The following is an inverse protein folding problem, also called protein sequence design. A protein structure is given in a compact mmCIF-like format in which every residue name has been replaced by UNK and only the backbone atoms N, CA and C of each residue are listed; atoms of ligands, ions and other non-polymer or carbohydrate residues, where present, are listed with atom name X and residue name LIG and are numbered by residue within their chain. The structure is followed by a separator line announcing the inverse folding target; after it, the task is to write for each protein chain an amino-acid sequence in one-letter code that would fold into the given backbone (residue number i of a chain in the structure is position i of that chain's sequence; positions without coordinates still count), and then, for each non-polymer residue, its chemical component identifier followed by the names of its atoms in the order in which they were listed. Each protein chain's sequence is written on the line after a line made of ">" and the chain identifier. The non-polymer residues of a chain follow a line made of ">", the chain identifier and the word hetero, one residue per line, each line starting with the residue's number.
data_IF_049758187426
#
_entry.id   IF_049758187426
#
_cell.length_a   1.000
_cell.length_b   1.000
_cell.length_c   1.000
_cell.angle_alpha   90.00
_cell.angle_beta   90.00
_cell.angle_gamma   90.00
#
_symmetry.space_group_name_H-M   'P 1'
#
loop_
_entity.id
_entity.type
_entity.pdbx_description
1 polymer ?
#
# COMPACT_ATOMS: atom_id res chain seq x y z
N UNK A 1 -0.46 -111.40 8.53
CA UNK A 1 -1.28 -110.38 8.08
C UNK A 1 -1.18 -109.43 9.39
N UNK A 2 -0.60 -108.03 8.85
CA UNK A 2 -0.20 -106.78 9.64
C UNK A 2 -1.25 -105.72 9.88
N UNK A 3 -1.46 -105.58 11.28
CA UNK A 3 -2.53 -104.07 10.96
C UNK A 3 -1.85 -102.71 10.91
N UNK A 4 -2.23 -102.11 9.90
CA UNK A 4 -2.07 -100.87 9.86
C UNK A 4 -2.39 -99.64 10.90
N UNK A 5 -1.30 -99.02 11.21
CA UNK A 5 -1.71 -97.99 12.59
C UNK A 5 -1.42 -96.75 11.90
N UNK A 6 -2.91 -96.06 12.00
CA UNK A 6 -2.73 -94.95 11.84
C UNK A 6 -2.72 -93.63 12.32
N UNK A 7 -1.68 -92.57 12.60
CA UNK A 7 -1.25 -91.14 13.25
C UNK A 7 -2.22 -90.77 13.40
N UNK A 8 -2.95 -89.64 14.41
CA UNK A 8 -3.48 -88.64 14.84
C UNK A 8 -3.34 -87.48 14.75
N UNK A 9 -3.45 -86.94 13.70
CA UNK A 9 -2.61 -85.64 13.58
C UNK A 9 -3.48 -84.84 14.15
N UNK A 10 -2.78 -83.80 15.94
CA UNK A 10 -3.35 -83.06 16.43
C UNK A 10 -3.32 -81.69 15.94
N UNK A 11 -4.63 -80.90 15.32
CA UNK A 11 -4.33 -79.55 15.13
C UNK A 11 -4.10 -78.51 16.28
N UNK A 12 -3.42 -77.73 16.08
CA UNK A 12 -3.18 -76.80 16.78
C UNK A 12 -3.94 -75.17 16.45
N UNK A 13 -4.72 -75.02 16.51
CA UNK A 13 -5.67 -73.60 15.99
C UNK A 13 -4.77 -72.83 17.03
N UNK A 14 -3.93 -72.26 16.29
CA UNK A 14 -3.08 -70.52 16.49
C UNK A 14 -4.34 -69.53 16.65
N UNK A 15 -4.65 -68.71 17.52
CA UNK A 15 -5.54 -67.65 17.86
C UNK A 15 -4.59 -66.71 17.22
N UNK A 16 -4.30 -66.03 16.60
CA UNK A 16 -3.77 -64.68 16.27
C UNK A 16 -4.99 -63.50 16.57
N UNK A 17 -4.73 -62.96 17.94
CA UNK A 17 -5.14 -61.76 17.86
C UNK A 17 -4.32 -60.71 17.90
N UNK A 18 -5.17 -60.24 16.32
CA UNK A 18 -5.13 -58.84 16.05
C UNK A 18 -4.93 -57.39 16.61
N UNK A 19 -3.74 -56.66 17.30
CA UNK A 19 -3.76 -55.70 17.87
C UNK A 19 -4.29 -54.59 17.08
N UNK A 20 -5.53 -54.20 16.61
CA UNK A 20 -5.54 -52.95 15.97
C UNK A 20 -5.12 -51.65 16.78
N UNK A 21 -3.52 -51.04 16.19
CA UNK A 21 -3.49 -50.27 16.62
C UNK A 21 -4.19 -48.60 16.17
N UNK A 22 -4.96 -48.05 16.87
CA UNK A 22 -5.67 -46.96 16.64
C UNK A 22 -4.40 -45.50 16.07
N UNK A 23 -3.68 -45.05 14.91
CA UNK A 23 -3.32 -44.32 14.59
C UNK A 23 -4.29 -43.42 15.27
N UNK A 24 -3.85 -42.26 16.02
CA UNK A 24 -4.75 -40.89 16.59
C UNK A 24 -3.26 -39.84 15.88
N UNK A 25 -4.51 -39.34 14.40
CA UNK A 25 -4.54 -38.42 13.79
C UNK A 25 -4.66 -36.81 14.80
N UNK A 26 -3.49 -36.31 15.44
CA UNK A 26 -3.78 -35.19 15.74
C UNK A 26 -4.51 -33.88 15.23
N UNK A 27 -5.18 -33.28 15.21
CA UNK A 27 -6.21 -32.53 14.41
C UNK A 27 -5.21 -31.52 13.81
N UNK A 28 -5.40 -30.57 12.67
CA UNK A 28 -4.94 -29.59 12.29
C UNK A 28 -4.20 -28.26 13.10
N UNK A 29 -3.41 -28.11 13.12
CA UNK A 29 -3.27 -27.16 14.17
C UNK A 29 -3.68 -25.78 12.86
N UNK A 30 -4.48 -25.34 13.85
CA UNK A 30 -5.21 -23.71 13.39
C UNK A 30 -3.89 -22.93 13.11
N UNK A 31 -3.08 -23.16 11.99
CA UNK A 31 -2.15 -21.85 11.88
C UNK A 31 -2.86 -20.20 12.48
N UNK A 32 -2.18 -19.95 13.52
CA UNK A 32 -2.70 -18.95 14.01
C UNK A 32 -2.14 -17.78 12.68
N UNK A 33 -3.64 -17.22 12.42
CA UNK A 33 -3.89 -15.83 11.91
C UNK A 33 -2.46 -14.96 11.97
N UNK A 34 -1.08 -14.51 11.54
CA UNK A 34 -0.07 -13.68 12.25
C UNK A 34 -0.70 -12.60 12.40
N UNK A 35 -1.02 -12.12 13.62
CA UNK A 35 -1.90 -11.05 14.27
C UNK A 35 -0.65 -9.83 13.84
N UNK A 36 -1.85 -8.79 12.42
CA UNK A 36 -1.19 -8.22 11.42
C UNK A 36 0.03 -6.82 12.42
N UNK A 37 0.48 -6.53 12.44
CA UNK A 37 1.17 -5.72 13.90
C UNK A 37 0.73 -4.38 13.91
N UNK A 38 -0.20 -3.79 14.99
CA UNK A 38 -1.19 -2.77 15.04
C UNK A 38 -0.36 -1.38 15.27
N UNK A 39 1.08 -1.56 14.53
CA UNK A 39 1.38 -0.33 14.39
C UNK A 39 0.98 0.76 13.79
N UNK A 40 -0.11 0.38 13.21
CA UNK A 40 -0.52 1.79 11.78
C UNK A 40 -1.82 1.82 12.28
N UNK A 41 -2.22 1.98 13.43
CA UNK A 41 -3.46 2.08 13.88
C UNK A 41 -3.95 3.72 14.18
N UNK A 42 -2.07 4.28 15.07
CA UNK A 42 -2.32 5.52 15.14
C UNK A 42 -3.40 6.78 14.39
N UNK A 43 -3.72 7.86 14.73
CA UNK A 43 -4.18 8.61 14.54
C UNK A 43 -3.35 9.58 12.94
N UNK A 44 -2.29 9.78 13.50
CA UNK A 44 -1.62 10.14 12.41
C UNK A 44 -1.40 9.21 10.92
N UNK A 45 -1.13 8.03 11.63
CA UNK A 45 -1.45 7.01 9.96
C UNK A 45 -3.10 7.52 9.09
N UNK A 46 -3.82 7.94 9.66
CA UNK A 46 -4.99 8.40 9.25
C UNK A 46 -5.20 9.73 8.50
N UNK A 47 -4.37 10.80 8.80
CA UNK A 47 -4.78 11.79 8.78
C UNK A 47 -4.77 12.17 7.06
N UNK A 48 -3.98 11.37 5.69
CA UNK A 48 -4.32 11.42 4.64
C UNK A 48 -5.34 10.55 4.09
N UNK A 49 -5.88 9.42 4.90
CA UNK A 49 -7.05 8.84 4.59
C UNK A 49 -8.39 9.24 3.61
N UNK A 50 -8.74 10.66 3.61
CA UNK A 50 -9.14 11.58 2.74
C UNK A 50 -8.72 11.34 1.41
N UNK A 51 -7.78 11.04 0.78
CA UNK A 51 -7.22 10.66 -0.44
C UNK A 51 -7.43 9.73 -1.33
N UNK A 52 -7.73 8.69 -0.06
CA UNK A 52 -8.00 7.17 -0.41
C UNK A 52 -9.31 7.24 -1.52
N UNK A 53 -9.33 6.33 -2.58
CA UNK A 53 -9.82 5.88 -3.56
C UNK A 53 -9.59 6.09 -4.70
N UNK A 54 -10.27 5.81 -5.81
CA UNK A 54 -10.46 5.74 -7.44
C UNK A 54 -11.15 7.14 -7.97
N UNK A 55 -10.13 7.81 -8.72
CA UNK A 55 -10.23 9.45 -9.17
C UNK A 55 -10.45 9.57 -10.16
N UNK A 56 -10.90 10.35 -10.84
CA UNK A 56 -11.29 11.04 -12.01
C UNK A 56 -10.72 12.91 -11.53
N UNK A 57 -9.42 13.29 -12.63
CA UNK A 57 -9.05 14.54 -12.14
C UNK A 57 -8.65 15.25 -12.91
N UNK A 58 -9.42 16.79 -12.95
CA UNK A 58 -9.90 17.64 -13.52
C UNK A 58 -9.09 18.78 -13.17
N UNK A 59 -8.29 19.59 -15.01
CA UNK A 59 -7.70 20.84 -14.52
C UNK A 59 -8.74 21.70 -14.33
N UNK A 60 -8.48 23.02 -14.07
CA UNK A 60 -9.20 23.90 -13.44
C UNK A 60 -10.44 24.21 -14.67
N UNK A 61 -9.87 24.34 -15.55
CA UNK A 61 -11.02 24.57 -17.08
C UNK A 61 -11.81 23.64 -17.42
N UNK A 62 -11.85 22.41 -16.48
CA UNK A 62 -12.70 21.22 -16.69
C UNK A 62 -11.86 20.18 -17.33
N UNK A 63 -11.18 20.13 -18.05
CA UNK A 63 -10.47 19.05 -18.90
C UNK A 63 -9.95 17.74 -17.80
N UNK A 64 -10.30 16.68 -18.32
CA UNK A 64 -9.37 15.37 -18.19
C UNK A 64 -8.30 15.32 -17.68
N UNK A 65 -7.37 15.71 -16.97
CA UNK A 65 -5.96 15.40 -16.66
C UNK A 65 -5.59 13.72 -16.65
N UNK A 66 -6.27 12.92 -16.03
CA UNK A 66 -6.00 11.91 -15.92
C UNK A 66 -7.01 11.00 -14.70
N UNK A 67 -6.27 9.83 -14.31
CA UNK A 67 -7.24 9.08 -13.32
C UNK A 67 -5.92 8.19 -12.69
N UNK A 68 -6.54 8.74 -11.29
CA UNK A 68 -5.46 8.42 -10.15
C UNK A 68 -6.30 7.11 -8.71
N UNK A 69 -5.21 5.93 -9.10
CA UNK A 69 -5.99 5.49 -7.59
C UNK A 69 -4.93 4.97 -6.42
N UNK A 70 -5.74 5.46 -5.37
CA UNK A 70 -4.75 5.54 -3.96
C UNK A 70 -5.48 4.44 -3.10
N UNK A 71 -4.26 3.39 -3.09
CA UNK A 71 -4.83 2.37 -2.11
C UNK A 71 -4.05 2.03 -0.75
N UNK A 72 -4.77 1.64 0.21
CA UNK A 72 -3.97 1.63 1.54
C UNK A 72 -2.73 0.30 1.00
N UNK A 73 -1.48 -0.03 1.40
CA UNK A 73 -0.66 -1.03 1.79
C UNK A 73 0.17 -0.75 2.92
N UNK A 74 1.08 -1.82 2.99
CA UNK A 74 1.86 -2.25 4.12
C UNK A 74 0.90 -2.84 5.48
N UNK A 75 -0.33 -3.41 5.10
CA UNK A 75 -0.64 -3.25 6.42
C UNK A 75 -1.15 -2.64 6.99
N UNK A 76 -1.95 -1.33 6.16
CA UNK A 76 -2.43 -0.51 6.33
C UNK A 76 -1.73 1.18 6.91
N UNK A 77 0.10 0.31 7.03
CA UNK A 77 1.05 1.81 7.24
C UNK A 77 1.11 2.78 6.45
N UNK A 78 1.04 2.50 5.07
CA UNK A 78 1.38 3.58 3.67
C UNK A 78 0.19 3.34 3.20
N UNK A 79 0.20 4.87 1.91
CA UNK A 79 -0.64 4.74 1.11
C UNK A 79 -0.09 4.66 0.05
N UNK A 80 -0.52 3.71 -1.62
CA UNK A 80 0.34 3.49 -2.78
C UNK A 80 -0.36 5.13 -3.72
N UNK A 81 -0.24 5.21 -4.47
CA UNK A 81 -0.53 6.20 -5.57
C UNK A 81 -0.54 5.79 -6.99
N UNK A 82 -1.32 5.12 -7.91
CA UNK A 82 -1.16 4.92 -9.05
C UNK A 82 -2.44 5.67 -10.13
N UNK A 83 -1.09 6.56 -10.68
CA UNK A 83 -1.32 7.92 -11.68
C UNK A 83 -1.60 7.50 -13.01
N UNK A 84 -2.50 7.67 -13.70
CA UNK A 84 -2.30 7.65 -15.46
C UNK A 84 -3.14 8.77 -16.00
N UNK A 85 -1.57 9.71 -16.14
CA UNK A 85 -2.26 11.01 -17.58
C UNK A 85 -2.81 10.81 -18.33
N UNK A 86 -3.84 11.85 -19.26
CA UNK A 86 -4.11 11.59 -20.29
C UNK A 86 -2.83 11.82 -21.09
N UNK A 87 -2.57 11.24 -21.98
CA UNK A 87 -0.95 11.14 -23.13
C UNK A 87 -0.03 10.66 -22.38
N UNK A 88 -0.36 9.30 -21.82
CA UNK A 88 0.51 8.07 -21.49
C UNK A 88 1.41 8.23 -20.38
N UNK A 89 1.37 9.67 -20.12
CA UNK A 89 2.48 9.99 -19.04
C UNK A 89 2.12 9.14 -17.67
N UNK A 90 2.80 8.75 -16.56
CA UNK A 90 2.12 7.66 -15.72
C UNK A 90 3.34 8.21 -14.40
N UNK A 91 2.87 7.75 -13.62
CA UNK A 91 3.59 7.81 -12.25
C UNK A 91 2.97 6.82 -10.52
N UNK A 92 3.76 6.62 -10.34
CA UNK A 92 3.04 6.27 -8.85
C UNK A 92 3.87 6.98 -7.76
N UNK A 93 3.59 6.42 -6.59
CA UNK A 93 3.76 6.97 -5.01
C UNK A 93 3.55 6.10 -4.02
N UNK A 94 4.30 6.59 -3.01
CA UNK A 94 4.68 5.57 -1.57
C UNK A 94 4.27 6.76 -0.82
N UNK A 95 3.17 6.70 0.20
CA UNK A 95 3.02 7.76 1.31
C UNK A 95 2.77 7.48 2.08
N UNK A 96 4.05 7.33 3.31
CA UNK A 96 3.89 6.92 4.86
C UNK A 96 4.02 8.19 6.05
N UNK A 97 3.51 7.85 7.30
CA UNK A 97 4.06 8.32 8.18
C UNK A 97 5.22 7.88 8.71
N UNK A 98 6.08 8.85 8.66
CA UNK A 98 7.52 8.82 10.17
C UNK A 98 7.08 8.99 11.28
N UNK A 99 7.21 8.18 12.21
CA UNK A 99 6.89 8.39 13.30
C UNK A 99 8.10 8.65 13.90
N UNK A 100 9.07 8.84 13.10
CA UNK A 100 11.16 8.78 13.76
C UNK A 100 10.87 11.00 13.63
N UNK A 101 10.42 11.28 12.66
CA UNK A 101 10.54 12.93 12.02
C UNK A 101 9.31 13.42 12.42
N UNK A 102 7.86 12.70 12.55
CA UNK A 102 6.39 13.11 13.06
C UNK A 102 6.09 14.13 11.54
N UNK A 103 6.35 13.29 10.61
CA UNK A 103 6.34 13.77 9.08
C UNK A 103 5.40 12.45 8.31
N UNK A 104 4.49 13.04 7.27
CA UNK A 104 4.30 12.43 6.68
C UNK A 104 4.90 12.23 4.79
N UNK A 105 6.33 11.25 4.63
CA UNK A 105 6.38 11.27 3.04
C UNK A 105 6.34 10.52 2.30
N UNK A 106 6.52 11.46 0.76
CA UNK A 106 6.28 10.87 -0.11
C UNK A 106 7.50 10.48 -0.87
N UNK A 107 7.74 9.48 -1.46
CA UNK A 107 8.06 9.18 -2.96
C UNK A 107 7.06 9.10 -3.72
N UNK A 108 7.55 9.80 -4.94
CA UNK A 108 7.10 9.91 -6.54
C UNK A 108 7.86 9.05 -7.65
N UNK A 109 7.56 8.31 -8.38
CA UNK A 109 8.34 8.09 -9.38
C UNK A 109 7.53 8.00 -10.82
N UNK A 110 8.06 8.16 -12.10
CA UNK A 110 7.31 8.41 -12.94
C UNK A 110 7.60 8.08 -14.37
N UNK A 111 6.98 7.84 -15.35
CA UNK A 111 7.20 7.26 -16.63
C UNK A 111 8.38 7.74 -17.50
N UNK A 112 8.40 9.38 -17.30
CA UNK A 112 9.69 10.23 -17.92
C UNK A 112 10.78 9.47 -16.85
N UNK A 113 11.13 8.74 -16.09
CA UNK A 113 12.44 8.44 -15.38
C UNK A 113 12.61 9.97 -13.47
N UNK A 114 11.50 10.62 -13.99
CA UNK A 114 11.40 11.70 -12.49
C UNK A 114 11.26 11.02 -11.49
N UNK A 115 11.91 11.61 -10.05
CA UNK A 115 11.48 10.99 -8.73
C UNK A 115 11.65 12.52 -8.12
N UNK A 116 10.82 12.64 -6.86
CA UNK A 116 10.21 13.31 -6.33
C UNK A 116 10.51 12.93 -4.84
N UNK A 117 10.95 13.14 -3.80
CA UNK A 117 11.03 13.24 -2.45
C UNK A 117 10.37 13.94 -1.98
N UNK A 118 9.25 14.22 -0.68
CA UNK A 118 8.81 15.19 0.03
C UNK A 118 8.49 14.42 1.41
N UNK A 119 8.08 16.02 2.24
CA UNK A 119 7.78 15.41 3.30
C UNK A 119 6.98 16.83 4.30
N UNK A 120 6.42 16.36 5.00
CA UNK A 120 5.13 17.28 5.74
C UNK A 120 4.05 16.51 6.31
N UNK A 121 3.14 17.62 6.62
CA UNK A 121 2.25 17.13 7.38
C UNK A 121 0.71 17.83 7.10
N UNK A 122 -0.23 17.19 8.29
CA UNK A 122 -1.20 17.97 8.10
C UNK A 122 -1.56 19.48 8.77
N UNK A 123 -1.95 20.35 7.70
CA UNK A 123 -1.88 21.51 7.98
C UNK A 123 -3.39 22.35 7.86
N UNK A 124 -4.18 22.97 9.24
CA UNK A 124 -5.04 23.05 8.53
C UNK A 124 -6.40 22.90 7.74
N UNK A 125 -6.39 21.47 7.93
CA UNK A 125 -7.08 19.96 7.41
C UNK A 125 -6.19 19.96 5.90
N UNK A 126 -5.35 20.63 5.62
CA UNK A 126 -5.37 20.00 4.15
C UNK A 126 -3.68 19.34 4.51
N UNK A 127 -3.77 18.34 3.34
CA UNK A 127 -1.58 17.66 3.74
C UNK A 127 -1.02 18.60 2.90
N UNK A 128 -0.03 19.13 3.38
CA UNK A 128 1.10 19.82 2.82
C UNK A 128 2.14 19.17 2.80
N UNK A 129 3.04 18.78 1.69
CA UNK A 129 4.79 18.28 1.43
C UNK A 129 5.14 19.06 0.51
N UNK A 130 6.72 19.52 1.23
CA UNK A 130 7.69 20.06 0.32
C UNK A 130 8.56 19.48 0.22
N UNK A 131 9.47 19.48 -0.88
CA UNK A 131 10.70 18.83 -1.05
C UNK A 131 11.93 19.90 -2.17
N UNK A 132 12.90 19.49 -2.01
CA UNK A 132 13.56 19.91 -2.97
C UNK A 132 14.37 19.04 -4.16
N UNK A 133 14.11 19.25 -5.49
CA UNK A 133 14.95 18.67 -6.85
C UNK A 133 16.10 18.39 -6.35
N UNK A 134 16.74 17.90 -6.11
CA UNK A 134 18.16 17.54 -6.31
C UNK A 134 18.89 17.83 -7.95
N UNK A 135 18.27 17.60 -8.53
CA UNK A 135 18.65 17.63 -10.23
C UNK A 135 18.18 19.13 -10.49
N UNK A 136 17.76 19.62 -10.23
CA UNK A 136 17.19 21.12 -10.82
C UNK A 136 17.79 21.49 -12.80
N UNK A 137 17.39 21.75 -13.13
CA UNK A 137 17.83 21.84 -14.75
C UNK A 137 19.00 23.20 -14.85
N UNK A 138 19.71 23.40 -13.79
CA UNK A 138 20.27 24.67 -13.92
C UNK A 138 21.69 24.33 -12.47
N UNK A 139 22.85 24.39 -13.45
CA UNK A 139 24.03 24.25 -11.90
C UNK A 139 23.37 25.01 -10.81
N UNK A 140 23.54 24.49 -9.82
CA UNK A 140 23.43 25.45 -8.86
C UNK A 140 22.05 26.03 -8.12
N UNK A 141 20.95 25.55 -8.90
CA UNK A 141 19.51 25.72 -8.69
C UNK A 141 19.04 25.02 -7.74
N UNK A 142 18.11 25.46 -6.83
CA UNK A 142 17.15 24.00 -6.23
C UNK A 142 15.97 24.52 -6.54
N UNK A 143 14.95 23.69 -7.18
CA UNK A 143 13.96 23.69 -7.36
C UNK A 143 12.84 23.30 -6.17
N UNK A 144 12.41 24.44 -5.90
CA UNK A 144 11.66 23.78 -4.16
C UNK A 144 10.37 23.16 -4.93
N UNK A 145 9.51 21.90 -4.53
CA UNK A 145 8.38 21.92 -4.52
C UNK A 145 7.23 21.54 -3.05
N UNK A 146 5.98 22.62 -3.67
CA UNK A 146 5.16 21.95 -2.49
C UNK A 146 3.75 21.81 -3.23
N UNK A 147 3.23 20.37 -2.57
CA UNK A 147 1.87 20.12 -2.67
C UNK A 147 1.15 20.26 -1.68
N UNK A 148 -0.25 20.29 -1.82
CA UNK A 148 -1.31 20.70 -0.64
C UNK A 148 -1.88 20.23 -1.76
N UNK A 149 -2.85 19.00 -0.79
CA UNK A 149 -4.35 17.90 -0.68
C UNK A 149 -4.87 18.66 -0.07
N UNK A 150 -6.53 19.69 -0.46
CA UNK A 150 -7.10 20.18 0.45
C UNK A 150 -9.08 19.27 -0.02
N UNK A 151 -9.20 18.28 1.60
CA UNK A 151 -10.12 17.76 0.86
C UNK A 151 -12.03 19.07 1.01
N UNK A 152 -12.61 18.95 0.27
CA UNK A 152 -13.71 19.62 0.17
C UNK A 152 -14.93 19.13 0.75
N UNK A 153 -15.79 19.83 0.83
CA UNK A 153 -16.92 19.44 1.77
C UNK A 153 -17.91 18.79 1.03
N UNK A 154 -18.10 18.51 -0.06
CA UNK A 154 -18.74 17.81 -1.06
C UNK A 154 -17.70 15.98 -1.28
N UNK A 155 -16.99 16.11 -0.45
CA UNK A 155 -15.63 14.57 -0.44
C UNK A 155 -14.70 14.75 -1.95
N UNK A 156 -15.10 15.88 -3.26
CA UNK A 156 -13.44 15.97 -3.42
C UNK A 156 -12.56 16.19 -2.90
N UNK A 157 -11.20 16.21 -3.30
CA UNK A 157 -10.40 16.92 -3.25
C UNK A 157 -9.36 17.84 -4.32
N UNK A 158 -8.50 18.90 -3.79
CA UNK A 158 -7.80 19.35 -4.73
C UNK A 158 -6.77 19.45 -4.20
N UNK A 159 -5.98 18.85 -5.60
CA UNK A 159 -4.59 18.79 -5.34
C UNK A 159 -3.69 20.05 -5.90
N UNK A 160 -2.89 21.16 -5.18
CA UNK A 160 -2.20 22.28 -5.85
C UNK A 160 -0.81 21.88 -5.57
N UNK A 161 -0.13 21.54 -6.88
CA UNK A 161 1.40 21.39 -7.25
C UNK A 161 1.77 22.76 -7.40
N UNK A 162 2.80 23.46 -6.63
CA UNK A 162 3.61 24.61 -7.14
C UNK A 162 5.13 24.62 -6.64
N UNK A 163 6.15 25.08 -7.75
CA UNK A 163 7.30 24.96 -7.72
C UNK A 163 7.62 26.42 -7.48
N UNK A 164 9.43 26.38 -6.83
CA UNK A 164 9.85 28.20 -6.93
C UNK A 164 11.31 27.40 -7.16
N UNK A 165 12.26 28.80 -7.56
CA UNK A 165 13.07 28.57 -8.23
C UNK A 165 14.35 29.89 -7.29
N UNK A 166 13.53 30.15 -6.37
CA UNK A 166 13.89 31.30 -5.60
C UNK A 166 13.77 31.50 -3.73
N UNK A 167 14.13 29.93 -3.61
CA UNK A 167 14.11 29.23 -2.11
C UNK A 167 12.52 29.53 -1.48
N UNK A 168 11.62 29.28 -2.22
CA UNK A 168 10.11 30.03 -1.59
C UNK A 168 9.38 31.11 -1.11
N UNK A 169 10.14 32.16 -1.92
CA UNK A 169 9.78 33.22 -1.95
C UNK A 169 9.19 33.49 -3.27
N UNK A 170 8.76 32.96 -4.46
CA UNK A 170 7.86 33.11 -4.92
C UNK A 170 7.56 31.84 -5.41
N UNK A 171 6.27 31.52 -5.83
CA UNK A 171 5.65 30.09 -6.61
C UNK A 171 4.76 30.42 -7.56
N UNK A 172 5.25 29.49 -8.29
CA UNK A 172 4.34 29.28 -9.81
C UNK A 172 3.58 27.75 -9.97
N UNK A 173 2.28 28.09 -10.36
CA UNK A 173 1.58 26.30 -10.49
C UNK A 173 2.35 25.84 -11.19
N UNK A 174 2.49 24.53 -10.72
CA UNK A 174 2.86 23.41 -11.83
C UNK A 174 2.19 22.15 -11.95
N UNK A 175 0.85 21.97 -11.27
CA UNK A 175 -0.48 21.36 -11.73
C UNK A 175 -1.35 21.80 -10.48
N UNK A 176 -2.63 21.78 -10.93
CA UNK A 176 -3.79 22.27 -10.13
C UNK A 176 -5.10 21.56 -10.89
N UNK A 177 -5.04 20.17 -9.69
CA UNK A 177 -6.12 19.12 -10.23
C UNK A 177 -7.55 18.96 -9.38
N UNK A 178 -8.83 18.74 -9.61
CA UNK A 178 -9.57 18.57 -8.65
C UNK A 178 -10.11 17.38 -8.84
N UNK A 179 -9.80 16.18 -8.09
CA UNK A 179 -10.19 14.46 -7.70
C UNK A 179 -11.75 14.55 -7.57
N UNK A 180 -12.48 13.87 -8.42
CA UNK A 180 -14.10 13.63 -8.26
C UNK A 180 -14.04 12.04 -8.14
N UNK A 181 -14.87 11.40 -7.39
CA UNK A 181 -14.39 10.34 -7.66
C UNK A 181 -15.16 9.12 -8.69
N UNK A 182 -14.47 8.55 -9.21
CA UNK A 182 -14.59 7.59 -10.26
C UNK A 182 -15.91 7.13 -10.41
N UNK A 183 -16.74 6.66 -11.42
CA UNK A 183 -18.14 6.01 -11.85
C UNK A 183 -18.19 4.86 -11.98
#
# INVERSE_FOLDING_TARGET
>A
MRPLTTPFTRFVAAIFVAMALAVTTPPPSTADAAEVPSGCLAAEHRQFDFWLGDWDVHTPDGKLAGHNVITRVAGGCALHENWAGRGGFTGQSLNAWNARTGQWQQTWLDSSGGRLDLAGSLRDGAMVLEGTEPDAPKPGARLRHRITWTPQADGRVRQHWQTSEDDGKTWATAFDGLYTRSR
#
